data_IF_490888515302
#
_entry.id   IF_490888515302
#
_cell.length_a   1.000
_cell.length_b   1.000
_cell.length_c   1.000
_cell.angle_alpha   90.00
_cell.angle_beta   90.00
_cell.angle_gamma   90.00
#
_symmetry.space_group_name_H-M   'P 1'
#
loop_
_entity.id
_entity.type
_entity.pdbx_description
1 polymer ?
#
# COMPACT_ATOMS: atom_id res chain seq x y z
N UNK A 1 -53.69 -24.21 32.69
CA UNK A 1 -51.80 -25.10 32.56
C UNK A 1 -51.56 -24.57 30.72
N UNK A 2 -50.71 -23.68 31.00
CA UNK A 2 -49.97 -23.39 29.54
C UNK A 2 -49.19 -23.86 29.52
N UNK A 3 -48.65 -24.62 28.51
CA UNK A 3 -47.92 -25.99 27.80
C UNK A 3 -46.63 -24.82 27.51
N UNK A 4 -45.38 -25.15 28.45
CA UNK A 4 -43.85 -24.47 28.46
C UNK A 4 -43.12 -24.74 26.62
N UNK A 5 -43.01 -22.77 25.92
CA UNK A 5 -42.79 -23.05 24.87
C UNK A 5 -41.01 -23.58 24.93
N UNK A 6 -40.99 -24.98 24.30
CA UNK A 6 -40.19 -25.93 24.07
C UNK A 6 -38.93 -24.91 23.22
N UNK A 7 -37.60 -24.13 23.76
CA UNK A 7 -37.04 -23.10 23.17
C UNK A 7 -35.88 -24.28 22.38
N UNK A 8 -36.47 -24.03 20.87
CA UNK A 8 -35.60 -24.65 19.90
C UNK A 8 -33.90 -24.46 19.80
N UNK A 9 -32.85 -25.13 20.17
CA UNK A 9 -31.79 -24.81 19.59
C UNK A 9 -31.81 -23.74 18.42
N UNK A 10 -31.22 -22.40 18.56
CA UNK A 10 -31.13 -22.35 17.19
C UNK A 10 -29.66 -22.69 16.42
N UNK A 11 -30.28 -22.74 15.09
CA UNK A 11 -28.73 -23.13 14.01
C UNK A 11 -27.78 -22.51 14.30
N UNK A 12 -26.48 -23.33 14.72
CA UNK A 12 -25.44 -23.25 15.08
C UNK A 12 -25.23 -22.31 13.38
N UNK A 13 -24.63 -20.90 13.43
CA UNK A 13 -23.92 -20.30 12.34
C UNK A 13 -22.62 -21.11 12.46
N UNK A 14 -22.61 -22.04 11.16
CA UNK A 14 -21.39 -21.81 10.67
C UNK A 14 -20.40 -21.02 10.34
N UNK A 15 -19.39 -20.91 11.10
CA UNK A 15 -18.12 -19.92 11.05
C UNK A 15 -17.52 -19.90 9.62
N UNK A 16 -18.78 -19.47 8.63
CA UNK A 16 -17.65 -19.54 7.85
C UNK A 16 -16.18 -19.10 7.68
N UNK A 17 -15.06 -19.68 7.00
CA UNK A 17 -13.87 -19.51 7.18
C UNK A 17 -13.70 -18.54 6.18
N UNK A 18 -13.13 -17.24 6.72
CA UNK A 18 -13.37 -15.84 5.79
C UNK A 18 -11.82 -16.55 4.62
N UNK A 19 -12.51 -16.80 3.49
CA UNK A 19 -11.70 -17.53 2.05
C UNK A 19 -11.16 -16.26 1.73
N UNK A 20 -10.01 -15.82 1.31
CA UNK A 20 -9.64 -14.77 0.46
C UNK A 20 -9.24 -15.29 -1.18
N UNK A 21 -10.34 -14.68 -1.89
CA UNK A 21 -10.02 -14.72 -3.58
C UNK A 21 -9.19 -13.48 -4.11
N UNK A 22 -8.35 -14.06 -4.77
CA UNK A 22 -7.27 -13.20 -5.50
C UNK A 22 -7.35 -13.56 -6.94
N UNK A 23 -6.75 -12.47 -8.01
CA UNK A 23 -6.35 -12.63 -9.30
C UNK A 23 -5.03 -11.66 -9.49
N UNK A 24 -3.87 -12.24 -9.74
CA UNK A 24 -2.95 -11.47 -10.13
C UNK A 24 -2.61 -11.49 -11.67
N UNK A 25 -2.35 -10.48 -12.31
CA UNK A 25 -1.96 -10.52 -13.52
C UNK A 25 -0.68 -9.64 -14.18
N UNK A 26 0.46 -10.06 -14.68
CA UNK A 26 1.89 -9.18 -15.38
C UNK A 26 1.63 -9.32 -16.53
N UNK A 27 1.71 -7.84 -17.24
CA UNK A 27 1.99 -7.89 -19.05
C UNK A 27 0.93 -8.43 -19.14
N UNK A 28 -0.35 -8.80 -19.66
CA UNK A 28 -1.52 -9.11 -19.88
C UNK A 28 -1.33 -10.38 -19.44
N UNK A 29 -0.75 -10.89 -18.88
CA UNK A 29 -0.23 -12.96 -18.49
C UNK A 29 -1.34 -13.04 -17.25
N UNK A 30 -2.02 -13.58 -16.94
CA UNK A 30 -3.06 -14.10 -15.64
C UNK A 30 -1.82 -14.74 -14.74
N UNK A 31 -0.92 -14.44 -13.77
CA UNK A 31 0.04 -14.89 -12.63
C UNK A 31 -0.71 -16.03 -12.19
N UNK A 32 -1.16 -15.72 -11.51
CA UNK A 32 -1.99 -16.66 -10.38
C UNK A 32 -3.02 -16.08 -10.05
N UNK A 33 -4.12 -17.37 -9.54
CA UNK A 33 -5.50 -17.09 -8.97
C UNK A 33 -5.10 -18.15 -7.88
N UNK A 34 -5.47 -16.95 -6.71
CA UNK A 34 -5.40 -18.13 -5.53
C UNK A 34 -6.71 -17.99 -4.32
N UNK A 35 -6.82 -18.89 -3.66
CA UNK A 35 -8.41 -19.45 -2.58
C UNK A 35 -7.13 -19.62 -1.84
N UNK A 36 -7.23 -18.83 -0.54
CA UNK A 36 -6.95 -19.70 0.58
C UNK A 36 -7.72 -18.94 1.85
N UNK A 37 -8.41 -20.24 2.55
CA UNK A 37 -8.85 -20.16 3.54
C UNK A 37 -7.39 -19.84 4.99
N UNK A 38 -7.62 -18.45 5.45
CA UNK A 38 -6.16 -18.32 5.90
C UNK A 38 -7.08 -17.23 7.26
N UNK A 39 -6.37 -17.14 8.28
CA UNK A 39 -7.22 -16.03 9.05
C UNK A 39 -6.28 -14.96 9.07
N UNK A 40 -5.09 -14.64 8.34
CA UNK A 40 -4.97 -13.63 8.19
C UNK A 40 -4.66 -12.87 6.24
N UNK A 41 -5.23 -12.18 6.25
CA UNK A 41 -4.94 -11.44 5.31
C UNK A 41 -3.41 -10.82 4.12
N UNK A 42 -3.34 -11.28 3.47
CA UNK A 42 -1.83 -10.71 3.13
C UNK A 42 -1.72 -8.98 3.00
N UNK A 43 -0.66 -8.80 3.65
CA UNK A 43 -0.51 -7.71 4.26
C UNK A 43 0.26 -6.73 2.50
N UNK A 44 0.08 -5.78 2.28
CA UNK A 44 0.69 -4.42 1.36
C UNK A 44 2.37 -5.32 1.36
N UNK A 45 3.28 -5.35 2.21
CA UNK A 45 4.28 -6.06 2.46
C UNK A 45 4.25 -7.22 1.84
N UNK A 46 3.56 -8.20 2.53
CA UNK A 46 4.01 -10.25 1.71
C UNK A 46 3.49 -10.15 0.29
N UNK A 47 2.31 -8.97 -0.43
CA UNK A 47 1.95 -9.03 -2.00
C UNK A 47 2.95 -8.33 -2.38
N UNK A 48 4.03 -7.19 -2.26
CA UNK A 48 5.04 -6.31 -2.48
C UNK A 48 6.26 -7.41 -2.97
N UNK A 49 6.30 -7.96 -1.72
CA UNK A 49 7.56 -8.88 -1.54
C UNK A 49 7.05 -10.46 -2.70
N UNK A 50 5.88 -10.85 -2.13
CA UNK A 50 5.34 -12.03 -3.36
C UNK A 50 6.03 -11.33 -5.13
N UNK A 51 5.36 -10.42 -4.81
CA UNK A 51 4.86 -9.94 -6.74
C UNK A 51 7.13 -9.74 -7.28
N UNK A 52 7.71 -9.34 -5.90
CA UNK A 52 9.06 -9.11 -6.39
C UNK A 52 9.80 -10.68 -6.34
N UNK A 53 9.24 -11.35 -5.89
CA UNK A 53 9.75 -12.87 -5.83
C UNK A 53 9.85 -13.17 -7.56
N UNK A 54 8.47 -13.23 -7.23
CA UNK A 54 7.78 -13.37 -8.91
C UNK A 54 8.79 -13.21 -10.37
N UNK A 55 8.68 -11.82 -10.15
CA UNK A 55 9.51 -11.14 -11.32
C UNK A 55 10.71 -11.79 -10.93
N UNK A 56 11.85 -12.17 -9.92
CA UNK A 56 12.96 -12.27 -9.83
C UNK A 56 13.21 -14.00 -10.20
N UNK A 57 12.44 -15.08 -10.19
CA UNK A 57 12.13 -15.98 -9.73
C UNK A 57 13.36 -16.89 -11.23
N UNK A 58 13.76 -16.56 -12.14
CA UNK A 58 14.98 -16.73 -13.26
C UNK A 58 15.96 -16.86 -12.68
N UNK A 59 16.38 -16.06 -11.58
CA UNK A 59 17.88 -16.34 -11.41
C UNK A 59 18.26 -17.44 -10.35
N UNK A 60 19.49 -17.93 -10.48
CA UNK A 60 19.54 -19.30 -9.28
C UNK A 60 20.63 -18.58 -8.36
N UNK A 61 20.19 -18.63 -7.79
CA UNK A 61 20.97 -18.98 -6.49
C UNK A 61 21.98 -17.62 -5.54
N UNK A 62 21.35 -17.69 -3.94
CA UNK A 62 21.76 -16.90 -3.11
C UNK A 62 21.91 -14.99 -3.45
N UNK A 63 22.44 -14.31 -4.24
CA UNK A 63 22.35 -13.10 -4.47
C UNK A 63 20.84 -12.35 -4.56
N UNK A 64 20.33 -13.47 -4.72
CA UNK A 64 18.97 -13.13 -4.18
C UNK A 64 18.47 -12.48 -2.67
N UNK A 65 19.28 -13.27 -1.59
CA UNK A 65 18.93 -12.81 -0.29
C UNK A 65 19.07 -11.27 -0.12
N UNK A 66 20.08 -10.52 -0.26
CA UNK A 66 20.21 -9.62 -0.50
C UNK A 66 19.69 -8.44 -1.19
N UNK A 67 19.42 -8.68 -2.10
CA UNK A 67 18.85 -7.92 -3.29
C UNK A 67 17.47 -7.39 -3.08
N UNK A 68 16.53 -8.17 -2.17
CA UNK A 68 15.67 -8.78 -1.54
C UNK A 68 15.04 -6.60 -0.94
N UNK A 69 15.66 -6.05 -0.50
CA UNK A 69 16.39 -5.05 0.72
C UNK A 69 15.97 -3.72 -0.27
N UNK A 70 15.99 -3.58 -2.00
CA UNK A 70 16.31 -2.36 -2.79
C UNK A 70 15.16 -2.61 -3.96
N UNK A 71 13.95 -3.35 -3.77
CA UNK A 71 13.28 -2.82 -4.93
C UNK A 71 12.82 -1.42 -4.66
N UNK A 72 12.58 -1.37 -6.23
CA UNK A 72 12.10 -0.10 -7.08
C UNK A 72 11.18 0.29 -7.45
N UNK A 73 9.73 0.03 -6.46
CA UNK A 73 8.83 -0.43 -6.97
C UNK A 73 7.45 1.24 -6.41
N UNK A 74 6.89 1.60 -7.40
CA UNK A 74 5.61 2.55 -7.40
C UNK A 74 4.74 1.16 -7.24
N UNK A 75 3.29 2.03 -6.56
CA UNK A 75 2.05 1.33 -5.89
C UNK A 75 1.18 2.33 -5.62
N UNK A 76 -0.64 1.81 -6.12
CA UNK A 76 -1.80 2.50 -5.69
C UNK A 76 -2.79 1.55 -5.10
N UNK A 77 -3.71 2.04 -5.09
CA UNK A 77 -4.58 1.01 -4.70
C UNK A 77 -5.68 1.70 -4.82
N UNK A 78 -7.11 0.88 -5.38
CA UNK A 78 -8.24 1.75 -5.78
C UNK A 78 -9.49 0.88 -5.02
N UNK A 79 -10.71 1.06 -5.51
CA UNK A 79 -11.89 0.41 -5.19
C UNK A 79 -12.67 0.73 -5.95
N UNK A 80 -13.42 -0.73 -6.26
CA UNK A 80 -14.59 -0.39 -7.38
C UNK A 80 -15.84 -0.29 -6.28
N UNK A 81 -16.69 0.45 -7.79
CA UNK A 81 -18.09 1.08 -7.48
C UNK A 81 -18.84 0.45 -7.96
N UNK A 82 -20.70 0.47 -7.81
CA UNK A 82 -21.48 0.54 -9.07
C UNK A 82 -21.37 -0.94 -9.13
N UNK A 83 -21.15 -2.07 -8.24
CA UNK A 83 -21.62 -3.80 -8.29
C UNK A 83 -20.43 -4.18 -8.93
N UNK A 84 -19.09 -3.41 -8.69
CA UNK A 84 -17.72 -3.84 -9.43
C UNK A 84 -17.54 -3.67 -10.58
N UNK A 85 -18.20 -2.51 -11.20
CA UNK A 85 -18.75 -2.58 -12.82
C UNK A 85 -17.30 -1.28 -13.15
N UNK A 86 -17.29 -0.28 -11.82
CA UNK A 86 -16.55 0.99 -11.95
C UNK A 86 -15.32 1.23 -10.95
N UNK A 87 -14.20 1.60 -11.43
CA UNK A 87 -13.20 2.01 -9.98
C UNK A 87 -13.41 3.58 -10.28
N UNK A 88 -13.46 3.56 -8.68
CA UNK A 88 -13.60 4.86 -7.86
C UNK A 88 -12.77 5.76 -8.24
N UNK A 89 -12.60 6.86 -9.27
CA UNK A 89 -11.48 8.25 -9.24
C UNK A 89 -10.67 7.49 -9.67
N UNK A 90 -11.01 6.62 -10.76
CA UNK A 90 -9.80 5.61 -11.71
C UNK A 90 -8.53 6.67 -12.52
N UNK A 91 -9.06 7.33 -12.85
CA UNK A 91 -8.07 8.92 -13.55
C UNK A 91 -7.08 8.98 -12.23
N UNK A 92 -7.33 9.88 -11.35
CA UNK A 92 -6.88 10.01 -10.20
C UNK A 92 -5.68 8.76 -9.63
N UNK A 93 -6.10 7.74 -9.77
CA UNK A 93 -5.16 6.48 -9.47
C UNK A 93 -4.19 5.94 -10.32
N UNK A 94 -5.04 6.15 -12.17
CA UNK A 94 -3.74 5.83 -12.75
C UNK A 94 -2.85 6.96 -12.94
N UNK A 95 -2.90 8.38 -12.58
CA UNK A 95 -2.30 9.39 -12.62
C UNK A 95 -0.91 9.64 -11.59
N UNK A 96 -1.64 9.27 -10.17
CA UNK A 96 -1.06 9.07 -8.70
C UNK A 96 0.05 7.87 -9.24
N UNK A 97 0.23 6.76 -9.62
CA UNK A 97 0.63 5.67 -10.09
C UNK A 97 1.64 6.06 -10.92
N UNK A 98 1.57 6.84 -12.26
CA UNK A 98 2.38 7.18 -13.16
C UNK A 98 3.51 8.34 -12.54
N UNK A 99 2.83 9.19 -11.63
CA UNK A 99 3.42 10.33 -11.29
C UNK A 99 4.82 9.49 -9.95
N UNK A 100 4.35 8.56 -9.12
CA UNK A 100 4.71 7.90 -8.29
C UNK A 100 6.20 7.39 -9.27
N UNK A 101 6.14 5.87 -10.43
CA UNK A 101 6.59 5.70 -11.05
C UNK A 101 7.44 6.43 -11.54
N UNK A 102 7.58 7.82 -11.75
CA UNK A 102 8.57 8.42 -12.66
C UNK A 102 9.61 9.13 -11.59
N UNK A 103 9.11 9.38 -10.29
CA UNK A 103 10.10 9.66 -9.47
C UNK A 103 10.90 8.33 -8.71
N UNK A 104 9.99 7.19 -8.85
CA UNK A 104 10.58 6.29 -8.24
C UNK A 104 12.27 5.60 -9.54
N UNK A 105 11.53 6.16 -10.86
CA UNK A 105 12.72 5.95 -12.43
C UNK A 105 13.47 7.16 -12.12
N UNK A 106 13.79 8.47 -11.71
CA UNK A 106 14.42 9.69 -11.03
C UNK A 106 15.66 9.30 -10.54
N UNK A 107 15.10 8.93 -9.36
CA UNK A 107 15.52 8.33 -7.90
C UNK A 107 16.43 6.88 -8.52
N UNK A 108 15.93 6.24 -9.40
CA UNK A 108 17.14 5.08 -9.87
C UNK A 108 17.67 5.43 -11.03
N UNK A 109 18.29 6.52 -11.34
CA UNK A 109 19.00 7.41 -12.88
C UNK A 109 19.57 8.20 -11.93
N UNK A 110 19.89 8.50 -11.31
CA UNK A 110 20.33 9.85 -10.58
C UNK A 110 20.66 9.83 -8.95
N UNK A 111 22.27 9.36 -9.55
CA UNK A 111 23.69 9.88 -8.33
C UNK A 111 24.27 10.52 -9.33
N UNK A 112 24.60 10.03 -10.69
CA UNK A 112 26.58 9.66 -11.28
C UNK A 112 25.94 10.63 -12.53
N UNK A 113 24.70 11.20 -13.22
CA UNK A 113 24.99 11.60 -14.51
C UNK A 113 25.38 12.81 -14.83
N UNK A 114 26.48 13.59 -16.00
CA UNK A 114 26.28 14.12 -16.61
C UNK A 114 25.29 14.73 -17.17
N UNK A 115 25.28 16.57 -17.33
CA UNK A 115 23.82 16.87 -18.10
C UNK A 115 23.28 16.64 -19.84
N UNK A 116 24.89 16.38 -20.08
CA UNK A 116 24.22 14.99 -21.21
C UNK A 116 23.37 13.99 -22.01
N UNK A 117 23.15 13.29 -20.37
CA UNK A 117 22.75 12.17 -20.04
C UNK A 117 21.73 12.15 -19.64
N UNK A 118 21.22 13.44 -19.32
CA UNK A 118 19.86 14.17 -18.47
C UNK A 118 18.72 13.93 -20.06
N UNK A 119 19.20 14.49 -20.98
CA UNK A 119 18.11 14.59 -21.81
C UNK A 119 17.84 13.27 -22.22
N UNK A 120 18.72 12.54 -22.64
CA UNK A 120 18.48 10.55 -22.96
C UNK A 120 17.74 9.96 -21.99
N UNK A 121 17.92 10.32 -20.55
CA UNK A 121 17.30 9.85 -19.24
C UNK A 121 16.06 10.17 -19.55
N UNK A 122 15.95 11.72 -19.63
CA UNK A 122 14.56 11.92 -19.49
C UNK A 122 13.54 11.48 -20.78
N UNK A 123 14.13 10.99 -21.66
CA UNK A 123 13.36 10.41 -22.77
C UNK A 123 13.19 8.94 -22.87
N UNK A 124 13.99 7.98 -22.35
CA UNK A 124 13.51 6.75 -22.13
C UNK A 124 13.03 7.33 -20.67
N UNK A 125 12.73 7.94 -19.70
CA UNK A 125 11.76 7.86 -19.23
C UNK A 125 10.50 8.02 -19.50
N UNK A 126 10.16 9.07 -20.28
CA UNK A 126 9.01 9.34 -20.70
C UNK A 126 8.55 8.34 -21.36
N UNK A 127 9.33 7.34 -22.45
CA UNK A 127 8.84 5.97 -23.54
C UNK A 127 8.10 5.25 -21.91
N UNK A 128 9.23 4.62 -21.31
CA UNK A 128 8.30 4.08 -20.15
C UNK A 128 7.56 4.46 -19.64
N UNK A 129 6.82 5.74 -19.28
CA UNK A 129 5.73 6.25 -18.71
C UNK A 129 4.34 5.98 -19.39
N UNK A 130 4.88 6.69 -21.16
CA UNK A 130 3.56 5.99 -21.66
C UNK A 130 3.43 4.38 -22.05
N UNK A 131 4.33 3.92 -22.13
CA UNK A 131 4.22 1.85 -22.37
C UNK A 131 3.46 1.78 -21.04
N UNK A 132 4.13 2.35 -19.84
CA UNK A 132 3.00 2.09 -18.44
C UNK A 132 1.39 2.46 -18.46
N UNK A 133 1.26 4.01 -19.27
CA UNK A 133 -0.34 4.08 -19.33
C UNK A 133 -0.92 3.33 -20.17
N UNK A 134 -0.62 2.84 -21.47
CA UNK A 134 -1.30 2.45 -21.87
C UNK A 134 -1.77 0.31 -21.58
N UNK A 135 -0.41 0.26 -20.52
CA UNK A 135 -0.94 -1.21 -19.91
C UNK A 135 -1.90 -1.36 -18.94
N UNK A 136 -2.00 -0.06 -18.14
CA UNK A 136 -2.77 -0.10 -17.06
C UNK A 136 -3.72 -0.53 -17.12
N UNK A 137 -5.03 0.10 -18.21
CA UNK A 137 -6.44 -0.09 -18.72
C UNK A 137 -6.88 -1.84 -18.75
N UNK A 138 -6.20 -2.18 -20.19
CA UNK A 138 -6.67 -3.70 -20.50
C UNK A 138 -5.94 -5.00 -19.41
N UNK A 139 -4.87 -4.29 -18.31
CA UNK A 139 -4.74 -5.09 -17.44
C UNK A 139 -5.53 -5.06 -15.89
N UNK A 140 -6.21 -3.91 -15.87
CA UNK A 140 -6.88 -3.97 -14.90
C UNK A 140 -8.19 -4.44 -15.25
N UNK A 141 -8.66 -4.22 -16.45
CA UNK A 141 -10.28 -5.17 -16.95
C UNK A 141 -9.82 -6.65 -17.01
N UNK A 142 -8.38 -7.19 -17.45
CA UNK A 142 -8.46 -8.36 -17.64
C UNK A 142 -8.21 -9.11 -16.28
N UNK A 143 -7.99 -8.19 -14.97
CA UNK A 143 -8.09 -8.77 -13.57
C UNK A 143 -8.96 -9.25 -13.31
N UNK A 144 -10.07 -7.53 -12.82
CA UNK A 144 -10.98 -8.25 -12.46
C UNK A 144 -12.13 -9.10 -13.49
N UNK A 145 -12.27 -8.84 -15.05
CA UNK A 145 -12.94 -9.88 -15.49
C UNK A 145 -12.66 -11.47 -14.99
N UNK A 146 -11.33 -11.91 -14.99
CA UNK A 146 -11.18 -12.74 -14.75
C UNK A 146 -11.36 -12.65 -13.25
N UNK A 147 -11.49 -12.21 -12.14
CA UNK A 147 -11.63 -12.44 -10.91
C UNK A 147 -13.34 -12.57 -10.60
N UNK A 148 -13.95 -11.59 -11.17
CA UNK A 148 -15.32 -12.13 -11.50
C UNK A 148 -15.82 -13.71 -12.88
N UNK A 149 -15.18 -13.69 -13.64
CA UNK A 149 -14.94 -15.11 -14.18
C UNK A 149 -15.25 -16.43 -12.91
N UNK A 150 -14.32 -16.41 -12.44
CA UNK A 150 -13.67 -17.41 -11.40
C UNK A 150 -14.29 -17.93 -9.89
N UNK A 151 -14.83 -16.31 -9.29
CA UNK A 151 -15.20 -16.02 -8.03
C UNK A 151 -16.75 -15.42 -8.35
N UNK A 152 -17.24 -15.36 -9.34
CA UNK A 152 -18.57 -14.28 -9.44
C UNK A 152 -19.78 -15.28 -8.93
N UNK A 153 -19.57 -16.59 -9.04
CA UNK A 153 -20.65 -17.43 -8.80
C UNK A 153 -21.28 -17.32 -7.03
N UNK A 154 -20.07 -17.25 -6.16
CA UNK A 154 -19.50 -17.35 -4.91
C UNK A 154 -19.49 -16.48 -4.43
N UNK A 155 -19.88 -15.02 -4.57
CA UNK A 155 -20.35 -13.70 -4.70
C UNK A 155 -21.09 -13.04 -5.03
N UNK A 156 -22.48 -13.62 -5.25
CA UNK A 156 -23.65 -13.80 -5.29
C UNK A 156 -24.96 -12.93 -4.37
N UNK A 157 -24.48 -13.37 -2.98
CA UNK A 157 -25.18 -12.87 -1.95
C UNK A 157 -24.96 -11.77 -1.88
N UNK A 158 -23.69 -11.06 -1.78
CA UNK A 158 -23.06 -10.02 -1.01
C UNK A 158 -22.56 -8.25 -2.02
N UNK A 159 -23.26 -7.10 -1.94
CA UNK A 159 -22.65 -5.83 -2.70
C UNK A 159 -20.87 -5.99 -2.53
N UNK A 160 -20.15 -6.72 -2.45
CA UNK A 160 -18.61 -6.51 -2.05
C UNK A 160 -18.12 -5.67 -3.45
N UNK A 161 -17.32 -4.23 -2.66
CA UNK A 161 -16.27 -3.80 -3.48
C UNK A 161 -15.55 -4.90 -3.77
N UNK A 162 -14.17 -4.44 -4.62
CA UNK A 162 -13.45 -4.91 -5.21
C UNK A 162 -11.95 -4.28 -4.97
N UNK A 163 -10.84 -4.76 -4.04
CA UNK A 163 -10.02 -3.97 -3.82
C UNK A 163 -8.82 -4.29 -4.76
N UNK A 164 -8.19 -3.12 -5.90
CA UNK A 164 -7.22 -3.46 -6.68
C UNK A 164 -6.47 -2.76 -5.84
N UNK A 165 -4.78 -3.44 -6.00
CA UNK A 165 -3.45 -3.01 -5.81
C UNK A 165 -2.95 -3.03 -7.52
N UNK A 166 -2.37 -2.01 -7.74
CA UNK A 166 -1.58 -1.76 -8.81
C UNK A 166 -0.26 -1.56 -8.53
N UNK A 167 1.00 -2.65 -9.21
CA UNK A 167 1.96 -2.20 -8.69
C UNK A 167 3.09 -1.94 -9.99
N UNK A 168 4.10 -1.20 -9.54
CA UNK A 168 4.69 -1.29 -11.00
C UNK A 168 6.73 -1.20 -10.18
N UNK A 169 7.05 -2.55 -11.01
CA UNK A 169 7.99 -2.26 -10.61
C UNK A 169 9.74 -2.15 -11.76
N UNK A 170 10.52 -1.41 -11.43
CA UNK A 170 11.81 -1.00 -12.05
C UNK A 170 12.54 -1.67 -12.54
N UNK A 171 12.89 -2.68 -13.69
CA UNK A 171 13.46 -3.68 -13.73
C UNK A 171 15.15 -3.59 -14.72
N UNK A 172 16.42 -3.96 -14.03
CA UNK A 172 17.47 -3.61 -15.29
C UNK A 172 17.25 -5.00 -16.18
N UNK A 173 17.49 -4.40 -17.27
CA UNK A 173 17.80 -5.84 -17.95
C UNK A 173 19.09 -5.99 -18.57
N UNK A 174 19.72 -6.90 -18.23
CA UNK A 174 21.21 -6.48 -19.40
C UNK A 174 21.17 -7.18 -20.63
N UNK A 175 21.52 -6.24 -21.61
CA UNK A 175 20.84 -6.70 -22.67
C UNK A 175 22.35 -7.10 -23.21
N UNK A 176 22.29 -8.35 -23.45
CA UNK A 176 23.75 -8.72 -23.95
C UNK A 176 23.66 -8.38 -25.46
N UNK A 177 24.30 -6.86 -26.01
CA UNK A 177 24.62 -6.92 -27.50
C UNK A 177 25.83 -7.80 -28.37
N UNK A 178 25.33 -8.74 -28.89
CA UNK A 178 25.64 -9.44 -29.69
C UNK A 178 26.34 -8.88 -30.45
N UNK A 179 27.62 -8.51 -30.24
CA UNK A 179 28.81 -8.17 -31.57
C UNK A 179 28.72 -9.24 -32.27
N UNK A 180 28.30 -8.80 -33.69
CA UNK A 180 28.81 -10.01 -34.77
C UNK A 180 30.48 -9.82 -34.77
N UNK A 181 31.02 -10.89 -34.19
CA UNK A 181 32.46 -11.69 -34.74
C UNK A 181 33.39 -10.26 -35.21
N UNK A 182 33.71 -9.65 -34.29
CA UNK A 182 35.39 -9.59 -34.54
C UNK A 182 35.93 -9.56 -33.32
N UNK A 183 37.14 -10.24 -33.34
CA UNK A 183 37.56 -10.64 -31.74
C UNK A 183 38.50 -9.92 -31.46
N UNK A 184 37.67 -8.05 -30.92
CA UNK A 184 38.63 -7.47 -30.07
C UNK A 184 37.95 -6.34 -29.81
N UNK A 185 36.66 -6.28 -29.65
CA UNK A 185 35.88 -4.88 -28.77
C UNK A 185 35.38 -5.50 -27.47
N UNK A 186 35.71 -4.73 -26.63
CA UNK A 186 35.21 -4.49 -25.27
C UNK A 186 33.70 -4.56 -25.11
N UNK A 187 33.58 -5.36 -24.60
CA UNK A 187 31.99 -5.40 -24.50
C UNK A 187 31.64 -4.57 -23.58
N UNK A 188 31.31 -3.41 -23.67
CA UNK A 188 30.43 -2.74 -22.53
C UNK A 188 29.34 -3.16 -22.56
N UNK A 189 28.60 -3.95 -21.44
CA UNK A 189 27.10 -4.22 -20.95
C UNK A 189 26.59 -2.58 -20.66
N UNK A 190 25.39 -2.99 -21.96
CA UNK A 190 24.30 -2.07 -22.19
C UNK A 190 22.88 -2.39 -20.55
N UNK A 191 22.84 -1.54 -19.80
CA UNK A 191 21.52 -2.03 -18.91
C UNK A 191 20.50 -1.46 -19.59
N UNK A 192 19.49 -1.90 -20.13
CA UNK A 192 18.32 -1.66 -20.66
C UNK A 192 17.41 -1.58 -19.64
N UNK A 193 16.51 -0.59 -18.78
CA UNK A 193 15.06 -0.39 -17.67
C UNK A 193 13.66 -1.00 -18.90
N UNK A 194 13.48 -1.67 -17.92
CA UNK A 194 12.03 -2.14 -18.18
C UNK A 194 11.10 -1.77 -17.26
N UNK A 195 9.79 -2.04 -17.63
CA UNK A 195 8.89 -1.84 -16.08
C UNK A 195 8.20 -3.28 -16.13
N UNK A 196 7.79 -3.54 -14.99
CA UNK A 196 6.85 -4.74 -14.88
C UNK A 196 5.63 -4.44 -14.10
N UNK A 197 4.54 -4.58 -14.56
CA UNK A 197 3.20 -4.11 -14.31
C UNK A 197 2.39 -5.34 -13.74
N UNK A 198 1.55 -5.40 -12.62
CA UNK A 198 0.97 -5.85 -11.83
C UNK A 198 -0.14 -5.51 -11.34
N UNK A 199 -0.91 -6.08 -11.74
CA UNK A 199 -2.69 -6.06 -11.00
C UNK A 199 -2.84 -7.04 -10.06
N UNK A 200 -3.44 -6.66 -8.81
CA UNK A 200 -3.77 -7.56 -7.66
C UNK A 200 -5.37 -7.29 -7.90
N UNK A 201 -6.04 -8.17 -7.94
CA UNK A 201 -8.08 -7.85 -7.09
C UNK A 201 -8.10 -8.97 -6.13
N UNK A 202 -8.59 -8.50 -5.32
CA UNK A 202 -9.50 -9.09 -4.13
C UNK A 202 -10.86 -8.43 -3.73
N UNK A 203 -10.97 -9.22 -2.69
CA UNK A 203 -11.99 -8.49 -2.04
C UNK A 203 -11.86 -7.49 -1.03
N UNK A 204 -12.87 -6.27 -1.06
CA UNK A 204 -12.63 -5.38 -0.26
C UNK A 204 -13.27 -6.08 1.54
N UNK A 205 -12.96 -6.41 2.22
CA UNK A 205 -13.33 -6.66 3.73
C UNK A 205 -14.60 -5.56 4.00
N UNK A 206 -15.16 -6.71 4.22
CA UNK A 206 -16.69 -5.70 5.05
C UNK A 206 -15.30 -5.63 6.24
N UNK A 207 -15.81 -4.43 7.16
CA UNK A 207 -15.42 -3.92 8.23
C UNK A 207 -16.50 -4.62 9.37
N UNK A 208 -15.77 -6.18 9.95
CA UNK A 208 -16.34 -6.79 10.99
C UNK A 208 -17.62 -6.26 11.41
N UNK A 209 -17.60 -4.37 11.71
CA UNK A 209 -18.96 -3.74 12.75
C UNK A 209 -20.07 -3.81 11.47
N UNK A 210 -20.11 -4.52 10.32
CA UNK A 210 -21.34 -4.43 9.52
C UNK A 210 -22.25 -5.14 9.65
N UNK A 211 -22.29 -6.60 10.42
CA UNK A 211 -22.99 -7.75 10.29
C UNK A 211 -24.17 -8.08 11.60
N UNK A 212 -23.65 -7.66 12.82
CA UNK A 212 -23.79 -8.66 13.92
C UNK A 212 -25.82 -8.15 14.14
N UNK A 213 -26.40 -6.95 13.71
CA UNK A 213 -27.32 -6.48 14.12
C UNK A 213 -28.21 -5.46 13.40
N UNK A 214 -27.91 -5.59 12.11
CA UNK A 214 -28.79 -5.10 11.00
C UNK A 214 -28.77 -3.73 11.26
N UNK A 215 -27.81 -2.88 12.06
CA UNK A 215 -27.28 -1.45 11.96
C UNK A 215 -25.95 -1.57 11.57
N UNK A 216 -25.69 -0.29 10.23
CA UNK A 216 -24.66 -0.20 10.14
C UNK A 216 -24.00 0.47 11.12
N UNK A 217 -23.30 -0.20 12.18
CA UNK A 217 -22.44 1.09 13.01
C UNK A 217 -20.97 1.23 12.27
N UNK A 218 -21.02 1.89 11.21
CA UNK A 218 -19.70 2.76 10.85
C UNK A 218 -18.94 3.31 11.95
N UNK A 219 -19.41 3.58 12.82
CA UNK A 219 -19.48 4.62 14.11
C UNK A 219 -18.28 4.16 14.81
N UNK A 220 -17.71 2.84 13.94
CA UNK A 220 -16.54 2.59 15.23
C UNK A 220 -15.20 3.54 15.18
N UNK A 221 -14.98 4.23 16.32
CA UNK A 221 -14.22 5.23 16.63
C UNK A 221 -12.68 4.72 16.46
N UNK A 222 -11.09 4.68 16.44
CA UNK A 222 -10.27 4.37 16.36
C UNK A 222 -9.23 5.10 17.50
N UNK A 223 -8.77 4.58 18.05
CA UNK A 223 -7.83 4.89 18.70
C UNK A 223 -6.53 4.92 17.90
N UNK A 224 -5.71 6.49 17.56
CA UNK A 224 -4.59 6.48 16.97
C UNK A 224 -3.63 7.38 18.14
N UNK A 225 -2.36 6.84 17.71
CA UNK A 225 -0.85 7.26 18.17
C UNK A 225 -0.45 8.47 17.63
N UNK A 226 -0.10 9.55 18.10
CA UNK A 226 0.66 11.23 17.53
C UNK A 226 1.98 11.03 17.97
N UNK A 227 2.69 10.62 17.04
CA UNK A 227 4.32 10.89 17.34
C UNK A 227 4.84 9.59 16.39
N UNK A 228 4.94 9.96 15.22
CA UNK A 228 5.72 9.23 13.96
C UNK A 228 6.07 10.34 13.41
N UNK A 229 7.58 10.05 12.49
CA UNK A 229 8.22 10.61 11.90
C UNK A 229 8.06 10.88 10.35
N UNK A 230 7.52 12.37 9.87
CA UNK A 230 7.13 12.86 8.85
C UNK A 230 8.19 11.76 7.76
N UNK A 231 7.31 11.27 6.38
CA UNK A 231 8.05 10.48 5.45
C UNK A 231 9.24 11.07 5.06
N UNK A 232 10.33 10.32 4.23
CA UNK A 232 11.16 10.65 3.13
C UNK A 232 10.83 11.56 2.01
N UNK A 233 9.56 10.60 1.38
CA UNK A 233 8.97 10.38 0.38
C UNK A 233 7.72 11.09 0.05
N UNK A 234 7.31 12.19 1.02
CA UNK A 234 5.89 12.28 1.70
C UNK A 234 4.82 12.39 0.16
N UNK A 235 5.14 12.59 -0.82
CA UNK A 235 4.52 12.73 -2.18
C UNK A 235 3.80 11.39 -3.05
N UNK A 236 5.15 10.47 -2.65
CA UNK A 236 4.96 9.46 -3.74
C UNK A 236 4.58 8.26 -2.66
N UNK A 237 4.00 7.29 -3.55
CA UNK A 237 3.26 6.12 -2.90
C UNK A 237 4.63 4.87 -3.38
N UNK A 238 5.49 4.65 -2.75
CA UNK A 238 6.40 4.01 -3.41
C UNK A 238 6.43 2.63 -2.13
N UNK A 239 7.62 1.77 -2.30
CA UNK A 239 7.82 0.43 -1.33
C UNK A 239 8.29 0.79 -0.32
N UNK A 240 9.15 1.63 -0.80
CA UNK A 240 10.08 1.79 0.81
C UNK A 240 9.09 2.78 2.08
N UNK A 241 7.80 3.33 1.70
CA UNK A 241 6.99 3.75 2.40
C UNK A 241 6.43 2.83 3.40
N UNK A 242 6.14 0.90 2.58
CA UNK A 242 5.96 0.08 3.30
C UNK A 242 6.85 -0.52 4.25
N UNK A 243 8.02 -0.28 4.18
CA UNK A 243 8.95 -0.46 5.08
C UNK A 243 9.28 0.47 5.92
N UNK A 244 9.36 1.82 5.83
CA UNK A 244 9.14 2.97 7.04
C UNK A 244 8.36 2.82 7.74
N UNK A 245 6.47 2.18 7.28
CA UNK A 245 5.57 2.06 8.38
C UNK A 245 6.11 0.70 9.05
N UNK A 246 6.09 -0.33 8.80
CA UNK A 246 6.34 -1.47 9.56
C UNK A 246 7.17 -1.22 10.86
N UNK A 247 8.37 -0.60 10.39
CA UNK A 247 9.19 0.11 11.19
C UNK A 247 8.88 1.13 12.60
N UNK A 248 7.81 1.87 12.19
CA UNK A 248 6.97 3.12 13.38
C UNK A 248 6.49 1.75 13.58
N UNK A 249 5.20 0.95 13.43
CA UNK A 249 4.62 0.09 14.13
C UNK A 249 5.40 -0.39 15.07
N UNK A 250 6.43 -1.11 15.15
CA UNK A 250 7.74 -1.92 15.63
C UNK A 250 7.97 -1.00 16.86
N UNK A 251 8.36 0.42 16.24
CA UNK A 251 9.47 1.17 17.88
C UNK A 251 8.09 1.12 18.40
N UNK A 252 6.63 1.69 18.15
CA UNK A 252 5.34 2.01 18.90
C UNK A 252 5.38 1.01 19.84
N UNK A 253 5.19 -0.18 19.34
CA UNK A 253 5.14 -1.99 20.66
C UNK A 253 6.02 -1.86 21.09
N UNK A 254 7.66 -1.23 20.56
CA UNK A 254 8.33 -1.66 21.59
C UNK A 254 8.29 -1.04 23.07
N UNK A 255 8.29 0.79 22.48
CA UNK A 255 7.79 1.64 23.44
C UNK A 255 6.87 1.94 24.56
N UNK A 256 5.98 1.14 24.15
CA UNK A 256 4.75 0.48 25.15
C UNK A 256 5.05 -0.27 26.00
N UNK A 257 5.66 -1.45 25.08
CA UNK A 257 6.46 -2.87 25.97
C UNK A 257 7.22 -2.07 27.04
N UNK A 258 8.19 -0.97 26.84
CA UNK A 258 8.93 -0.49 27.88
C UNK A 258 8.38 0.81 28.93
N UNK A 259 7.55 1.00 28.66
CA UNK A 259 7.12 1.86 30.06
C UNK A 259 6.11 1.05 31.05
N UNK A 260 5.43 -0.36 30.37
CA UNK A 260 4.61 -1.29 31.52
C UNK A 260 5.88 -1.57 32.08
N UNK A 261 7.21 -1.76 31.53
CA UNK A 261 8.26 -2.41 32.88
C UNK A 261 8.66 -1.40 33.87
N UNK A 262 8.49 0.16 33.66
CA UNK A 262 9.12 0.89 34.55
C UNK A 262 8.28 1.11 36.28
N UNK A 263 6.86 0.72 36.05
CA UNK A 263 6.51 1.31 36.90
C UNK A 263 6.01 -0.28 38.36
N UNK A 264 6.21 -1.38 37.57
CA UNK A 264 6.23 -2.44 38.94
C UNK A 264 7.28 -3.01 39.05
N UNK A 265 7.84 -2.18 40.13
CA UNK A 265 8.93 -2.96 40.38
C UNK A 265 8.84 -4.35 41.37
N UNK A 266 7.46 -5.12 41.18
CA UNK A 266 6.79 -6.22 41.65
C UNK A 266 6.36 -7.47 40.90
N UNK A 267 7.45 -9.04 40.59
CA UNK A 267 6.96 -9.31 39.74
C UNK A 267 6.11 -10.07 40.10
N UNK A 268 4.77 -9.70 39.60
CA UNK A 268 3.43 -10.36 39.65
C UNK A 268 2.85 -10.89 38.23
N UNK A 269 3.18 -12.61 38.09
CA UNK A 269 2.46 -12.92 36.59
C UNK A 269 0.95 -12.64 36.10
N UNK A 270 0.10 -11.79 36.84
CA UNK A 270 -1.20 -11.88 36.47
C UNK A 270 -1.44 -10.29 36.12
N UNK A 271 -1.39 -9.64 35.43
CA UNK A 271 -2.15 -7.82 35.31
C UNK A 271 -2.81 -8.41 34.07
N UNK A 272 -4.48 -8.14 34.90
CA UNK A 272 -5.39 -8.55 33.74
C UNK A 272 -5.70 -7.39 32.56
N UNK A 273 -5.63 -7.75 31.58
CA UNK A 273 -5.57 -6.53 30.86
C UNK A 273 -6.64 -6.02 30.24
N UNK A 274 -7.17 -4.94 31.28
CA UNK A 274 -8.26 -3.96 31.60
C UNK A 274 -8.15 -3.20 29.74
N UNK A 275 -8.89 -3.92 28.78
CA UNK A 275 -8.82 -2.95 27.49
C UNK A 275 -7.50 -2.41 26.94
N UNK A 276 -7.04 -3.49 26.76
CA UNK A 276 -6.30 -3.16 25.67
C UNK A 276 -6.31 -2.18 24.06
N UNK A 277 -6.54 -0.79 24.67
CA UNK A 277 -7.08 -0.35 23.28
C UNK A 277 -5.75 -0.05 22.48
N UNK A 278 -6.30 -1.21 21.57
CA UNK A 278 -5.48 -1.39 20.26
C UNK A 278 -5.64 0.05 19.56
N UNK A 279 -4.08 0.42 19.36
CA UNK A 279 -3.84 1.45 18.62
C UNK A 279 -4.02 0.89 17.36
N UNK A 280 -4.57 1.74 15.99
CA UNK A 280 -4.69 1.69 15.10
C UNK A 280 -3.91 1.94 13.81
N UNK A 281 -3.81 2.96 14.46
CA UNK A 281 -2.67 4.02 13.29
C UNK A 281 -1.74 5.01 13.77
N UNK A 282 -1.32 5.54 13.17
CA UNK A 282 -0.25 6.68 13.57
C UNK A 282 -0.53 7.82 13.07
N UNK A 283 -0.46 8.93 13.42
CA UNK A 283 -0.68 10.57 13.43
C UNK A 283 0.95 10.67 13.03
N UNK A 284 1.54 10.88 11.81
CA UNK A 284 2.78 11.55 11.49
C UNK A 284 2.74 12.91 11.83
N UNK A 285 4.33 13.59 12.44
CA UNK A 285 4.59 15.10 12.59
C UNK A 285 5.67 15.65 11.87
N UNK A 286 5.49 16.75 11.58
CA UNK A 286 7.11 17.19 11.26
C UNK A 286 6.91 18.19 11.84
N UNK A 287 7.77 17.92 12.93
CA UNK A 287 8.49 18.57 14.21
C UNK A 287 9.45 19.94 13.78
N UNK A 288 9.57 20.50 12.58
CA UNK A 288 10.59 21.60 12.32
C UNK A 288 11.37 20.91 12.30
N UNK A 289 11.92 21.63 10.58
CA UNK A 289 14.03 21.16 11.17
C UNK A 289 14.72 22.02 11.85
N UNK A 290 15.19 21.50 13.16
CA UNK A 290 16.10 22.13 14.14
C UNK A 290 17.03 22.75 13.93
N UNK A 291 17.68 21.96 12.98
CA UNK A 291 18.93 21.76 11.95
C UNK A 291 19.46 23.27 11.53
N UNK A 292 18.72 24.31 11.74
CA UNK A 292 18.69 25.52 11.30
C UNK A 292 18.78 26.73 12.14
N UNK A 293 19.63 26.96 13.14
CA UNK A 293 19.37 27.94 14.51
C UNK A 293 19.33 29.27 14.00
N UNK A 294 19.29 29.84 12.15
CA UNK A 294 19.25 31.12 11.97
C UNK A 294 17.72 31.52 11.75
N UNK A 295 16.54 31.13 11.54
CA UNK A 295 15.35 31.58 11.56
C UNK A 295 14.87 31.96 12.40
N UNK A 296 14.28 33.40 12.65
CA UNK A 296 14.46 34.23 13.84
C UNK A 296 12.31 34.48 13.64
N UNK A 297 11.92 33.38 13.27
CA UNK A 297 10.47 32.94 13.13
C UNK A 297 9.76 32.27 14.21
N UNK A 298 9.26 33.44 15.58
CA UNK A 298 9.07 32.46 16.83
C UNK A 298 7.62 31.78 16.56
N UNK A 299 7.21 31.45 15.22
CA UNK A 299 6.19 30.12 15.51
C UNK A 299 6.33 29.09 14.71
N UNK A 300 7.59 28.90 14.53
CA UNK A 300 7.97 27.62 13.92
C UNK A 300 8.08 26.21 14.76
N UNK A 301 8.34 26.71 16.37
CA UNK A 301 8.53 25.62 17.01
C UNK A 301 6.77 24.61 17.42
N UNK A 302 6.27 25.31 16.95
CA UNK A 302 4.59 24.04 17.50
C UNK A 302 4.74 22.62 15.85
N UNK A 303 4.72 21.73 16.31
CA UNK A 303 4.96 20.41 15.88
C UNK A 303 3.35 20.47 14.85
N UNK A 304 3.91 20.33 13.62
CA UNK A 304 2.54 20.30 12.54
C UNK A 304 2.08 18.40 12.18
N UNK A 305 0.82 18.47 12.41
CA UNK A 305 0.07 16.81 12.06
C UNK A 305 -0.08 17.02 10.85
N UNK A 306 0.54 15.92 9.86
CA UNK A 306 0.43 15.58 8.21
C UNK A 306 -0.53 14.67 8.22
N UNK A 307 -0.22 13.69 8.09
CA UNK A 307 -1.46 12.44 7.89
C UNK A 307 -0.82 11.28 9.06
N UNK A 308 -1.61 10.36 8.40
CA UNK A 308 -1.64 8.69 9.30
C UNK A 308 -0.67 7.77 8.53
N UNK A 309 -0.56 6.96 8.83
CA UNK A 309 0.43 5.79 8.06
C UNK A 309 -0.53 5.24 6.67
N UNK A 310 -1.77 5.40 6.87
CA UNK A 310 -2.34 4.56 5.44
C UNK A 310 -3.16 5.85 5.21
N UNK A 311 -3.70 6.83 5.51
CA UNK A 311 -4.83 7.91 5.41
C UNK A 311 -4.29 9.12 5.39
N UNK A 312 -4.39 10.26 4.61
CA UNK A 312 -5.01 11.42 5.13
C UNK A 312 -5.29 11.87 6.48
N UNK A 313 -5.34 12.88 7.13
CA UNK A 313 -6.08 13.35 8.46
C UNK A 313 -6.83 14.22 8.10
N UNK A 314 -7.77 14.75 8.35
CA UNK A 314 -8.70 16.03 8.89
C UNK A 314 -9.09 15.94 9.96
N UNK A 315 -9.38 17.45 10.58
CA UNK A 315 -9.92 17.91 11.73
C UNK A 315 -11.05 18.40 11.87
N UNK A 316 -12.17 18.89 12.18
CA UNK A 316 -13.03 19.54 11.86
C UNK A 316 -13.25 20.79 13.17
N UNK A 317 -13.16 21.95 12.78
CA UNK A 317 -12.99 23.14 14.24
C UNK A 317 -14.30 23.46 14.66
N UNK A 318 -14.22 24.03 15.67
CA UNK A 318 -15.27 24.12 16.45
C UNK A 318 -16.51 25.03 15.28
N UNK A 319 -16.29 25.76 14.44
CA UNK A 319 -17.06 26.80 13.18
C UNK A 319 -17.09 25.57 12.05
N UNK A 320 -17.21 24.52 12.35
CA UNK A 320 -17.37 23.35 10.96
C UNK A 320 -16.19 23.31 10.21
N UNK A 321 -15.50 24.48 10.09
CA UNK A 321 -14.06 24.36 9.02
C UNK A 321 -13.31 22.84 8.71
N UNK A 322 -13.01 22.13 7.38
CA UNK A 322 -12.19 21.04 7.28
C UNK A 322 -10.92 21.80 7.08
N UNK A 323 -10.25 20.96 8.40
CA UNK A 323 -8.77 21.54 8.45
C UNK A 323 -8.11 20.11 8.10
N UNK A 324 -6.74 20.56 7.37
CA UNK A 324 -6.01 19.18 6.49
C UNK A 324 -4.36 19.65 6.04
N UNK A 325 -3.65 18.57 6.54
CA UNK A 325 -2.26 19.29 5.74
C UNK A 325 -2.45 19.35 3.75
N UNK A 326 -1.26 20.48 3.81
CA UNK A 326 -1.97 20.96 2.81
C UNK A 326 -0.12 20.91 1.46
N UNK A 327 1.16 20.37 2.49
CA UNK A 327 2.23 20.50 2.17
C UNK A 327 2.72 18.65 3.37
N UNK A 328 3.65 18.43 2.01
CA UNK A 328 4.76 16.75 2.75
C UNK A 328 3.36 16.10 3.27
N UNK A 329 2.56 15.54 2.39
CA UNK A 329 1.53 14.56 2.51
C UNK A 329 1.03 14.11 1.14
N UNK A 330 0.70 12.81 1.29
CA UNK A 330 0.09 12.13 0.12
C UNK A 330 -0.65 12.74 -0.62
N UNK A 331 -1.18 13.22 -1.46
CA UNK A 331 -2.44 13.85 -1.73
C UNK A 331 -3.31 12.53 -2.24
N UNK A 332 -3.62 12.00 -1.58
CA UNK A 332 -5.15 10.62 -1.33
C UNK A 332 -6.02 10.93 -2.46
N UNK A 333 -6.73 10.22 -3.33
CA UNK A 333 -7.53 10.25 -4.12
C UNK A 333 -8.56 10.59 -2.92
N UNK A 334 -9.38 9.98 -2.45
CA UNK A 334 -10.55 10.09 -0.93
C UNK A 334 -10.32 11.37 -0.39
N UNK A 335 -8.87 12.08 -0.07
CA UNK A 335 -8.81 13.45 0.30
C UNK A 335 -9.32 14.70 -0.92
N UNK A 336 -8.96 14.14 -2.07
CA UNK A 336 -9.38 14.94 -3.56
C UNK A 336 -10.62 15.03 -3.13
N UNK A 337 -11.80 13.72 -2.54
CA UNK A 337 -13.57 13.85 -3.22
C UNK A 337 -14.20 14.73 -1.71
N UNK A 338 -13.18 14.69 -0.68
CA UNK A 338 -13.57 15.31 0.78
C UNK A 338 -13.50 16.72 0.15
N UNK A 339 -12.69 17.99 0.00
CA UNK A 339 -11.83 18.87 -0.32
C UNK A 339 -12.54 19.54 -1.69
N UNK A 340 -13.27 19.10 -2.48
CA UNK A 340 -14.28 19.28 -3.98
C UNK A 340 -15.59 19.37 -3.29
#
# INVERSE_FOLDING_TARGET
MVPSESSLPLPRQQQQDECYYSVLVKDSNVVTVTTKCSEEKPSMDTLIDGLYNLSHNNDNGEKQKQARHDYKCAYTCARTTCERKNIFQYELHVKRLIDSTRAVLVTSFGKEQEQKEQEETTMEIKELLDQLHDMIKPNCALAMKTFSTKFGNQLRERDHELKLTLAVFVVNVNVNVNANKTATAVTTASIRRSLDFYCYVGLLPTTASTVTTGSVNNDRMITVLIGGAKRANSTIKDANWVKQRKELFRQQMNHIAMNHHVEDGLCSTNIVQEDDQKIEDIILLDNGNKDNDNDIDNNKDNPTLLEGTETNFFAVDIDGNVLTADHDVLKGTARASVLT
#
